data_IF_925804281884
#
_entry.id   IF_925804281884
#
_cell.length_a   1.000
_cell.length_b   1.000
_cell.length_c   1.000
_cell.angle_alpha   90.00
_cell.angle_beta   90.00
_cell.angle_gamma   90.00
#
_symmetry.space_group_name_H-M   'P 1'
#
loop_
_entity.id
_entity.type
_entity.pdbx_description
1 polymer ?
#
# COMPACT_ATOMS: atom_id res chain seq x y z
N UNK A 1 -8.29 -4.03 8.47
CA UNK A 1 -7.63 -3.25 9.93
C UNK A 1 -6.27 -3.26 9.59
N UNK A 2 -6.21 -1.37 9.89
CA UNK A 2 -5.04 -0.63 9.55
C UNK A 2 -3.93 -0.33 10.70
N UNK A 3 -5.00 0.29 11.47
CA UNK A 3 -4.06 0.57 12.93
C UNK A 3 -5.28 -0.28 14.19
N UNK A 4 -4.31 -0.42 15.20
CA UNK A 4 -4.97 -0.78 16.47
C UNK A 4 -5.31 0.32 17.75
N UNK A 5 -4.95 1.34 17.27
CA UNK A 5 -4.61 3.07 18.18
C UNK A 5 -3.24 1.99 19.03
N UNK A 6 -2.08 1.28 18.71
CA UNK A 6 -0.55 1.51 19.06
C UNK A 6 -0.05 1.67 17.84
N UNK A 7 1.36 1.47 18.06
CA UNK A 7 2.45 2.05 17.53
C UNK A 7 3.07 0.38 16.87
N UNK A 8 3.75 0.03 15.35
CA UNK A 8 3.91 -1.30 15.32
C UNK A 8 5.50 -1.55 15.71
N UNK A 9 5.75 -0.87 16.65
CA UNK A 9 7.16 -0.58 16.98
C UNK A 9 7.42 -1.49 18.47
N UNK A 10 8.26 -2.33 19.35
CA UNK A 10 7.60 -2.94 19.88
C UNK A 10 7.21 -2.29 21.26
N UNK A 11 7.52 -1.06 21.36
CA UNK A 11 7.01 0.07 22.73
C UNK A 11 5.75 0.24 22.65
N UNK A 12 4.79 -0.48 21.46
CA UNK A 12 3.57 -0.55 21.11
C UNK A 12 2.86 0.70 21.79
N UNK A 13 3.30 1.99 21.89
CA UNK A 13 2.75 3.12 22.17
C UNK A 13 1.55 3.43 21.55
N UNK A 14 0.79 3.82 22.48
CA UNK A 14 -0.90 4.38 22.23
C UNK A 14 -0.49 5.43 21.01
N UNK A 15 -1.29 5.41 19.66
CA UNK A 15 -1.92 6.53 18.67
C UNK A 15 -3.10 6.99 18.56
N UNK A 16 -2.85 7.87 17.48
CA UNK A 16 -4.83 8.65 17.12
C UNK A 16 -5.39 7.52 15.96
N UNK A 17 -4.71 6.95 15.54
CA UNK A 17 -5.23 6.23 14.26
C UNK A 17 -5.09 4.36 15.05
N UNK A 18 -6.82 4.69 14.60
CA UNK A 18 -7.73 3.13 15.63
C UNK A 18 -9.25 2.98 14.71
N UNK A 19 -8.90 1.99 14.11
CA UNK A 19 -10.27 0.99 13.58
C UNK A 19 -11.07 0.16 14.37
N UNK A 20 -10.30 0.21 15.04
CA UNK A 20 -10.93 -1.19 16.52
C UNK A 20 -12.62 -0.45 16.59
N UNK A 21 -12.80 0.95 17.25
CA UNK A 21 -14.27 1.18 17.33
C UNK A 21 -15.06 1.22 15.31
N UNK A 22 -15.01 1.61 14.58
CA UNK A 22 -15.55 0.92 13.24
C UNK A 22 -15.82 -0.37 13.09
N UNK A 23 -14.46 -0.96 13.29
CA UNK A 23 -14.58 -2.71 13.09
C UNK A 23 -15.58 -3.12 14.40
N UNK A 24 -15.95 -2.80 15.52
CA UNK A 24 -17.04 -3.20 16.25
C UNK A 24 -18.42 -2.77 15.68
N UNK A 25 -18.38 -1.34 15.50
CA UNK A 25 -20.11 -1.28 14.84
C UNK A 25 -19.89 -1.89 13.75
N UNK A 26 -19.32 -2.14 12.10
CA UNK A 26 -19.17 -2.57 11.04
C UNK A 26 -19.76 -4.62 11.35
N UNK A 27 -19.11 -4.90 12.32
CA UNK A 27 -19.36 -5.99 13.13
C UNK A 27 -20.42 -6.81 13.45
N UNK A 28 -21.27 -5.50 13.81
CA UNK A 28 -22.58 -5.56 14.62
C UNK A 28 -24.01 -5.46 13.45
N UNK A 29 -23.33 -4.61 12.68
CA UNK A 29 -24.46 -4.75 11.47
C UNK A 29 -23.95 -5.50 10.40
N UNK A 30 -23.59 -6.43 10.32
CA UNK A 30 -22.93 -7.28 9.22
C UNK A 30 -24.02 -7.98 8.89
N UNK A 31 -23.96 -8.38 7.09
CA UNK A 31 -24.84 -8.75 6.50
C UNK A 31 -24.57 -9.80 5.94
N UNK A 32 -24.90 -11.06 5.38
CA UNK A 32 -24.25 -12.07 4.79
C UNK A 32 -24.87 -11.91 3.28
N UNK A 33 -25.72 -10.81 2.90
CA UNK A 33 -26.59 -10.89 1.90
C UNK A 33 -25.85 -9.93 1.22
N UNK A 34 -25.70 -9.18 2.27
CA UNK A 34 -24.98 -7.68 1.40
C UNK A 34 -23.30 -7.65 1.21
N UNK A 35 -22.45 -7.90 2.53
CA UNK A 35 -20.97 -7.80 2.74
C UNK A 35 -20.26 -8.71 1.67
N UNK A 36 -21.01 -9.18 0.42
CA UNK A 36 -19.66 -9.72 -0.51
C UNK A 36 -18.75 -9.46 -1.38
N UNK A 37 -18.65 -8.29 -1.33
CA UNK A 37 -17.57 -7.50 -2.28
C UNK A 37 -16.40 -7.69 -1.85
N UNK A 38 -15.75 -8.64 -3.16
CA UNK A 38 -14.19 -9.16 -2.05
C UNK A 38 -12.91 -8.41 -2.72
N UNK A 39 -13.85 -7.06 -2.90
CA UNK A 39 -12.41 -5.64 -3.17
C UNK A 39 -13.17 -4.79 -1.17
N UNK A 40 -13.36 -5.00 -0.76
CA UNK A 40 -14.23 -4.17 0.47
C UNK A 40 -12.87 -4.95 1.63
N UNK A 41 -13.04 -4.09 2.87
CA UNK A 41 -11.85 -4.13 3.72
C UNK A 41 -12.78 -6.08 4.32
N UNK A 42 -14.29 -5.80 4.25
CA UNK A 42 -14.52 -7.51 4.84
C UNK A 42 -15.70 -7.56 3.88
N UNK A 43 -15.72 -9.23 4.05
CA UNK A 43 -16.63 -9.90 3.07
C UNK A 43 -17.02 -11.27 3.92
N UNK A 44 -17.83 -11.59 3.13
CA UNK A 44 -18.36 -13.11 3.72
C UNK A 44 -18.23 -14.15 2.67
N UNK A 45 -17.47 -15.03 2.46
CA UNK A 45 -17.27 -15.92 1.48
C UNK A 45 -18.12 -17.57 2.51
N UNK A 46 -18.55 -18.03 1.31
CA UNK A 46 -19.28 -19.28 1.43
C UNK A 46 -18.75 -20.28 2.09
N UNK A 47 -19.44 -21.13 2.71
CA UNK A 47 -18.61 -22.05 3.48
C UNK A 47 -18.04 -23.49 2.22
N UNK A 48 -18.64 -23.91 1.28
CA UNK A 48 -18.52 -24.27 0.30
C UNK A 48 -17.30 -23.89 -0.40
N UNK A 49 -16.94 -22.91 -0.92
CA UNK A 49 -15.69 -22.33 -1.18
C UNK A 49 -14.20 -22.30 0.03
N UNK A 50 -14.60 -22.08 0.65
CA UNK A 50 -13.96 -22.74 1.85
C UNK A 50 -13.43 -23.49 1.95
N UNK A 51 -14.15 -24.53 1.94
CA UNK A 51 -14.49 -26.30 1.51
C UNK A 51 -13.61 -26.15 0.65
N UNK A 52 -14.05 -26.34 -0.47
CA UNK A 52 -12.86 -25.85 -1.93
C UNK A 52 -11.30 -26.16 -1.93
N UNK A 53 -11.52 -25.04 -1.26
CA UNK A 53 -10.11 -24.83 -0.47
C UNK A 53 -9.35 -25.16 0.71
N UNK A 54 -9.60 -26.51 1.13
CA UNK A 54 -8.85 -27.06 1.96
C UNK A 54 -9.29 -26.26 2.91
N UNK A 55 -10.11 -25.59 3.59
CA UNK A 55 -9.60 -24.74 4.55
C UNK A 55 -8.59 -23.39 4.82
N UNK A 56 -7.99 -23.43 3.41
CA UNK A 56 -7.27 -22.14 4.08
C UNK A 56 -8.23 -20.96 4.08
N UNK A 57 -7.65 -20.15 5.32
CA UNK A 57 -8.33 -18.99 6.03
C UNK A 57 -7.22 -17.57 5.15
N UNK A 58 -6.13 -17.76 4.50
CA UNK A 58 -5.68 -16.58 3.54
C UNK A 58 -5.95 -15.83 2.98
N UNK A 59 -6.31 -14.64 3.56
CA UNK A 59 -7.26 -13.66 2.96
C UNK A 59 -6.87 -13.09 1.32
N UNK A 60 -6.01 -13.63 0.88
CA UNK A 60 -5.57 -13.57 -0.40
C UNK A 60 -6.04 -14.40 -1.24
N UNK A 61 -6.46 -15.66 -0.51
CA UNK A 61 -7.36 -16.44 -1.49
C UNK A 61 -8.71 -16.14 -2.40
N UNK A 62 -9.13 -15.11 -1.25
CA UNK A 62 -10.65 -14.94 -1.02
C UNK A 62 -10.81 -13.83 -1.59
N UNK A 63 -9.95 -12.80 -1.69
CA UNK A 63 -9.95 -10.86 -2.04
C UNK A 63 -9.91 -10.61 -3.28
N UNK A 64 -10.05 -9.97 -4.18
CA UNK A 64 -9.89 -9.81 -5.56
C UNK A 64 -9.38 -8.51 -5.07
N UNK A 65 -7.62 -8.60 -5.34
CA UNK A 65 -7.49 -7.38 -5.72
C UNK A 65 -7.48 -6.31 -7.03
N UNK A 66 -8.03 -5.33 -6.84
CA UNK A 66 -7.41 -4.53 -8.01
C UNK A 66 -6.11 -4.25 -8.15
N UNK A 67 -5.35 -4.61 -9.22
CA UNK A 67 -4.51 -4.29 -10.11
C UNK A 67 -4.72 -2.94 -10.67
N UNK A 68 -4.45 -1.93 -9.96
CA UNK A 68 -4.05 -0.62 -10.93
C UNK A 68 -2.66 -0.88 -11.57
N UNK A 69 -3.08 -0.63 -12.82
CA UNK A 69 -1.92 -0.91 -13.90
C UNK A 69 -0.80 0.12 -13.52
N UNK A 70 0.24 -0.15 -12.72
CA UNK A 70 1.43 1.21 -12.81
C UNK A 70 1.41 1.63 -13.94
N UNK A 71 1.21 2.30 -15.08
CA UNK A 71 2.17 2.56 -16.04
C UNK A 71 3.02 3.75 -15.26
N UNK A 72 4.26 2.79 -15.87
CA UNK A 72 6.12 3.23 -15.55
C UNK A 72 6.00 4.25 -16.76
N UNK A 73 6.68 5.37 -16.58
CA UNK A 73 6.98 6.11 -17.77
C UNK A 73 8.40 4.95 -19.05
N UNK A 74 8.59 5.11 -20.05
CA UNK A 74 9.06 4.39 -20.50
C UNK A 74 10.84 4.41 -19.96
N UNK A 75 11.44 3.44 -19.86
CA UNK A 75 13.15 4.00 -19.83
C UNK A 75 13.79 4.92 -21.08
N UNK A 76 13.17 4.98 -21.00
CA UNK A 76 14.00 6.32 -22.20
C UNK A 76 13.96 7.36 -21.68
N UNK A 77 12.72 8.13 -21.08
CA UNK A 77 12.36 9.12 -20.66
C UNK A 77 13.29 8.78 -19.51
N UNK A 78 12.80 7.82 -18.78
CA UNK A 78 13.81 7.98 -17.10
C UNK A 78 15.24 7.98 -17.72
N UNK A 79 16.02 7.92 -18.72
CA UNK A 79 17.25 7.80 -18.71
C UNK A 79 17.70 9.08 -19.44
N UNK A 80 16.83 9.86 -19.87
CA UNK A 80 16.94 11.28 -20.64
C UNK A 80 16.84 12.45 -19.13
N UNK A 81 15.71 11.74 -18.44
CA UNK A 81 16.11 12.38 -17.29
C UNK A 81 17.14 12.39 -16.63
N UNK A 82 17.21 11.21 -16.28
CA UNK A 82 19.07 11.26 -15.66
C UNK A 82 19.91 11.76 -15.96
N UNK A 83 20.08 11.73 -17.32
CA UNK A 83 20.89 12.27 -17.66
C UNK A 83 21.36 14.12 -18.28
N UNK A 84 20.26 14.67 -17.95
CA UNK A 84 19.94 15.91 -17.09
C UNK A 84 20.23 16.41 -16.34
N UNK A 85 19.89 15.73 -15.27
CA UNK A 85 20.38 16.11 -13.78
C UNK A 85 21.68 15.65 -13.62
N UNK A 86 22.44 14.67 -14.60
CA UNK A 86 23.74 14.20 -14.10
C UNK A 86 24.44 16.15 -15.11
N UNK A 87 24.36 16.43 -16.04
CA UNK A 87 24.52 17.29 -16.74
C UNK A 87 24.39 19.02 -15.79
N UNK A 88 23.14 18.85 -14.49
CA UNK A 88 23.13 19.83 -14.42
C UNK A 88 23.98 20.15 -12.63
N UNK A 89 24.37 18.54 -12.38
CA UNK A 89 25.59 18.20 -11.31
C UNK A 89 26.44 18.66 -11.85
N UNK A 90 26.73 18.51 -12.85
CA UNK A 90 28.27 18.33 -13.72
C UNK A 90 28.87 20.67 -13.30
N UNK A 91 27.90 21.17 -14.21
CA UNK A 91 27.63 22.40 -14.06
C UNK A 91 27.24 22.88 -13.13
N UNK A 92 26.99 22.71 -11.75
CA UNK A 92 27.40 23.10 -10.43
C UNK A 92 28.72 23.10 -9.70
N UNK A 93 28.98 21.50 -9.99
CA UNK A 93 30.61 21.52 -9.95
C UNK A 93 31.55 22.48 -10.74
N UNK A 94 31.27 22.10 -11.84
CA UNK A 94 32.32 23.12 -12.62
C UNK A 94 31.99 24.75 -11.89
N UNK A 95 31.12 25.28 -11.41
CA UNK A 95 30.71 26.27 -11.15
C UNK A 95 31.42 26.74 -9.58
N UNK A 96 31.47 25.49 -8.40
CA UNK A 96 32.08 25.70 -7.44
C UNK A 96 33.48 25.42 -7.36
N UNK A 97 34.09 24.86 -8.82
CA UNK A 97 35.82 25.07 -8.50
C UNK A 97 36.23 26.31 -9.26
N UNK A 98 34.94 26.80 -9.92
CA UNK A 98 35.51 28.68 -10.57
C UNK A 98 35.86 29.27 -9.22
N UNK A 99 34.83 29.33 -8.32
CA UNK A 99 34.65 29.43 -7.02
C UNK A 99 35.79 29.19 -6.21
N UNK A 100 36.55 28.27 -6.18
CA UNK A 100 37.55 27.97 -5.69
C UNK A 100 39.07 28.19 -6.13
N UNK A 101 38.79 29.00 -7.04
CA UNK A 101 40.07 29.57 -8.26
C UNK A 101 41.20 29.08 -8.92
N UNK A 102 40.96 27.25 -8.85
CA UNK A 102 41.74 26.44 -9.64
C UNK A 102 41.60 26.58 -11.60
#
# INVERSE_FOLDING_TARGET
>A
MVADGFSLDDKRQPIADNDIPDLLRCWQQRDSAKDTNRQAKAFFVPREEIQANAYDLSINRYKEIEYEEVIYEPPKVILQNLRALEADIRQDLDALEEMLGD
#
